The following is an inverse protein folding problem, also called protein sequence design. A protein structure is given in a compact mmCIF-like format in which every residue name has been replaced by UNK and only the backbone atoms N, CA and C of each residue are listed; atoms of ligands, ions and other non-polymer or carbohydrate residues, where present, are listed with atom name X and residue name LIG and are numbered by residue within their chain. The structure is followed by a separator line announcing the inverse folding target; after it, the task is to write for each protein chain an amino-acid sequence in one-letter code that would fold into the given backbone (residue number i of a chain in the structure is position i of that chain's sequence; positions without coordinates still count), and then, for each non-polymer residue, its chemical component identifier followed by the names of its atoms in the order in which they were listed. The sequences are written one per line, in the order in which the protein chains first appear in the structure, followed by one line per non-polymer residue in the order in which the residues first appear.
data_IF_623255949179
#
_entry.id   IF_623255949179
#
_cell.length_a   1.000
_cell.length_b   1.000
_cell.length_c   1.000
_cell.angle_alpha   90.00
_cell.angle_beta   90.00
_cell.angle_gamma   90.00
#
_symmetry.space_group_name_H-M   'P 1'
#
loop_
_entity.id
_entity.type
_entity.pdbx_description
1 polymer ?
#
# COMPACT_ATOMS: atom_id res chain seq x y z
N UNK A 1 -4.25 7.67 -3.18
CA UNK A 1 -3.36 8.07 -2.78
C UNK A 1 -2.04 7.26 -2.31
N UNK A 2 -1.19 8.27 -1.91
CA UNK A 2 0.25 7.54 -1.22
C UNK A 2 0.83 8.26 -0.45
N UNK A 3 1.89 8.14 0.33
CA UNK A 3 2.95 8.38 1.25
C UNK A 3 3.78 9.23 0.89
N UNK A 4 3.53 10.19 0.34
CA UNK A 4 5.15 10.73 -0.44
C UNK A 4 5.82 11.70 0.34
N UNK A 5 5.51 11.62 1.50
CA UNK A 5 6.19 12.67 2.48
C UNK A 5 7.06 12.02 3.28
N UNK A 6 7.44 10.41 3.35
CA UNK A 6 8.25 9.65 3.72
C UNK A 6 9.36 9.42 3.19
N UNK A 7 9.75 10.34 2.52
CA UNK A 7 11.57 10.78 2.02
C UNK A 7 12.47 10.43 3.05
N UNK A 8 13.40 9.64 3.54
CA UNK A 8 13.49 8.68 2.53
C UNK A 8 13.06 7.59 3.03
N UNK A 9 12.55 6.77 1.78
CA UNK A 9 11.47 5.16 1.92
C UNK A 9 12.75 4.12 2.47
N UNK A 10 12.16 3.32 3.09
CA UNK A 10 12.78 1.87 3.53
C UNK A 10 11.90 1.16 2.26
N UNK A 11 12.80 -0.01 1.88
CA UNK A 11 12.56 -1.09 0.86
C UNK A 11 11.59 -1.57 1.66
N UNK A 12 10.17 -1.73 1.69
CA UNK A 12 8.73 -2.60 1.85
C UNK A 12 8.77 -2.47 2.96
N UNK A 13 9.34 -1.43 4.06
CA UNK A 13 9.22 -1.61 5.27
C UNK A 13 8.48 -0.07 6.02
N UNK A 14 7.57 -0.04 7.23
CA UNK A 14 6.77 1.19 7.17
C UNK A 14 7.01 0.87 8.80
N UNK A 15 6.22 1.78 9.04
CA UNK A 15 6.07 1.78 10.62
C UNK A 15 4.42 1.92 10.85
N UNK A 16 3.82 1.25 11.80
CA UNK A 16 2.64 1.63 11.85
C UNK A 16 1.89 2.56 12.34
N UNK A 17 2.85 3.94 11.86
CA UNK A 17 1.96 4.89 12.13
C UNK A 17 1.93 5.24 10.65
N UNK A 18 2.48 4.99 9.96
CA UNK A 18 1.72 4.85 8.26
C UNK A 18 0.86 4.50 7.82
N UNK A 19 0.49 3.27 8.39
CA UNK A 19 -0.44 2.29 8.23
C UNK A 19 -2.08 2.93 8.97
N UNK A 20 -1.85 3.55 9.99
CA UNK A 20 -2.44 4.30 11.10
C UNK A 20 -2.78 5.47 10.00
N UNK A 21 -2.30 6.48 9.70
CA UNK A 21 -2.47 7.94 9.08
C UNK A 21 -2.79 7.50 7.97
N UNK A 22 -2.67 6.43 7.49
CA UNK A 22 -3.12 6.28 6.13
C UNK A 22 -4.58 5.57 6.32
N UNK A 23 -4.73 5.53 6.88
CA UNK A 23 -5.91 4.53 7.32
C UNK A 23 -7.01 5.71 7.53
N UNK A 24 -7.04 6.78 8.13
CA UNK A 24 -7.56 7.61 8.49
C UNK A 24 -7.94 8.63 7.19
N UNK A 25 -6.62 8.79 6.46
CA UNK A 25 -6.68 10.02 5.37
C UNK A 25 -7.51 8.91 4.41
N UNK A 26 -7.52 8.06 3.94
CA UNK A 26 -8.02 7.53 2.92
C UNK A 26 -9.38 6.79 3.01
N UNK A 27 -9.65 6.93 4.53
CA UNK A 27 -11.52 6.97 5.05
C UNK A 27 -11.81 7.89 4.78
N UNK A 28 -11.37 9.19 5.20
CA UNK A 28 -11.76 10.79 5.11
C UNK A 28 -12.16 10.64 3.03
N UNK A 29 -10.84 10.32 2.37
CA UNK A 29 -11.22 10.84 1.09
C UNK A 29 -12.34 9.93 0.66
N UNK A 30 -12.29 8.70 0.83
CA UNK A 30 -13.46 7.27 0.56
C UNK A 30 -14.86 7.85 0.50
N UNK A 31 -15.22 8.38 2.18
CA UNK A 31 -16.04 9.25 2.52
C UNK A 31 -16.59 10.15 1.70
N UNK A 32 -15.60 11.25 1.30
CA UNK A 32 -15.89 12.25 0.46
C UNK A 32 -16.25 11.81 -0.97
N UNK A 33 -15.65 10.64 -1.61
CA UNK A 33 -15.28 10.55 -3.22
C UNK A 33 -16.91 9.09 -3.25
N UNK A 34 -17.53 8.95 -2.27
CA UNK A 34 -18.26 7.90 -2.76
C UNK A 34 -18.48 7.08 -3.29
N UNK A 35 -18.50 8.14 -4.83
CA UNK A 35 -18.91 7.06 -6.52
C UNK A 35 -17.78 7.02 -7.13
N UNK A 36 -16.98 7.23 -6.47
CA UNK A 36 -15.54 7.36 -7.55
C UNK A 36 -14.34 6.14 -7.24
N UNK A 37 -13.86 5.21 -7.59
CA UNK A 37 -13.10 4.23 -7.31
C UNK A 37 -11.94 5.12 -6.69
N UNK A 38 -11.11 4.43 -5.34
CA UNK A 38 -10.19 4.68 -5.00
C UNK A 38 -8.89 4.12 -4.46
N UNK A 39 -7.78 4.09 -4.25
CA UNK A 39 -6.65 3.08 -4.70
C UNK A 39 -5.88 3.80 -3.79
N UNK A 40 -4.77 3.00 -3.07
CA UNK A 40 -3.63 3.31 -2.59
C UNK A 40 -2.26 2.57 -2.98
N UNK A 41 -1.44 3.01 -3.04
CA UNK A 41 0.29 2.76 -2.74
C UNK A 41 1.15 3.01 -1.49
N UNK A 42 1.71 2.28 -1.05
CA UNK A 42 2.37 2.96 0.22
C UNK A 42 3.97 2.69 -0.23
N UNK A 43 4.41 3.77 0.11
CA UNK A 43 6.32 3.57 -1.06
C UNK A 43 7.15 3.25 0.46
N UNK A 44 8.18 2.42 0.00
CA UNK A 44 8.22 1.91 -1.52
C UNK A 44 7.97 0.38 -1.38
N UNK A 45 7.17 0.29 -1.94
CA UNK A 45 6.87 -1.13 -2.04
C UNK A 45 6.22 -1.82 -0.82
N UNK A 46 5.60 -1.19 0.37
CA UNK A 46 4.76 -1.51 1.52
C UNK A 46 3.87 -2.13 1.05
N UNK A 47 3.44 -3.46 0.08
CA UNK A 47 2.33 -3.68 -0.93
C UNK A 47 1.05 -4.42 0.65
N UNK A 48 1.73 -5.23 1.37
CA UNK A 48 1.17 -5.83 2.53
C UNK A 48 0.12 -4.76 3.51
N UNK A 49 0.89 -3.69 3.46
CA UNK A 49 0.79 -2.68 4.27
C UNK A 49 -0.78 -1.54 3.57
N UNK A 50 -0.52 -1.82 2.17
CA UNK A 50 -1.86 -0.83 1.32
C UNK A 50 -2.54 -1.79 1.23
N UNK A 51 -2.71 -3.40 1.35
CA UNK A 51 -4.02 -4.22 1.40
C UNK A 51 -4.89 -3.53 2.69
N UNK A 52 -3.89 -3.88 3.28
CA UNK A 52 -4.21 -3.57 5.06
C UNK A 52 -5.42 -2.29 5.35
N UNK A 53 -4.62 -1.47 4.49
CA UNK A 53 -5.25 0.08 4.49
C UNK A 53 -6.58 0.42 3.37
N UNK A 54 -6.10 -0.73 2.27
CA UNK A 54 -7.88 -0.82 1.41
C UNK A 54 -8.65 -1.59 2.20
N UNK A 55 -8.48 -2.93 2.81
CA UNK A 55 -9.46 -3.30 3.34
C UNK A 55 -9.94 -2.48 4.68
N UNK A 56 -9.63 -1.87 5.72
CA UNK A 56 -9.74 -0.61 6.40
C UNK A 56 -10.31 0.17 5.91
N UNK A 57 -10.24 0.77 5.27
CA UNK A 57 -10.95 1.64 4.49
C UNK A 57 -11.84 1.78 3.56
N UNK A 58 -12.05 0.65 3.38
CA UNK A 58 -13.14 0.13 1.97
C UNK A 58 -12.73 0.61 0.43
N UNK A 59 -11.61 0.85 0.26
CA UNK A 59 -10.74 0.92 -0.98
C UNK A 59 -10.76 0.22 -1.98
N UNK A 60 -10.80 0.55 -3.56
CA UNK A 60 -11.02 -0.64 -4.35
C UNK A 60 -9.70 -1.36 -4.78
N UNK A 61 -8.54 -0.76 -5.01
CA UNK A 61 -7.45 -1.43 -5.65
C UNK A 61 -6.10 -0.71 -4.47
N UNK A 62 -5.23 -1.34 -5.20
CA UNK A 62 -3.75 -0.83 -4.50
C UNK A 62 -2.72 -0.43 -6.34
N UNK A 63 -1.90 -0.17 -5.51
CA UNK A 63 -0.84 0.17 -6.61
C UNK A 63 0.44 -0.54 -5.92
N UNK A 64 0.84 -1.94 -6.65
CA UNK A 64 1.78 -2.42 -5.72
C UNK A 64 3.19 -2.54 -6.67
N UNK A 65 4.29 -2.18 -5.72
CA UNK A 65 5.51 -2.01 -6.63
C UNK A 65 6.21 -3.23 -6.47
N UNK A 66 7.32 -3.36 -7.52
CA UNK A 66 7.78 -5.27 -7.22
C UNK A 66 6.93 -6.01 -7.33
N UNK A 67 5.56 -6.20 -7.56
CA UNK A 67 4.80 -6.94 -8.14
C UNK A 67 4.86 -8.64 -8.43
N UNK A 68 5.34 -8.85 -9.57
CA UNK A 68 5.96 -9.74 -10.20
C UNK A 68 7.34 -9.70 -11.01
N UNK A 69 8.06 -8.29 -10.40
CA UNK A 69 8.96 -8.41 -11.37
C UNK A 69 10.12 -7.33 -10.30
N UNK A 70 10.78 -8.16 -10.07
CA UNK A 70 12.21 -7.44 -9.12
C UNK A 70 12.64 -6.39 -10.04
N UNK A 71 13.18 -5.46 -9.27
CA UNK A 71 13.99 -4.16 -10.28
C UNK A 71 15.16 -3.65 -8.95
N UNK A 72 15.62 -2.83 -9.41
CA UNK A 72 16.59 -2.18 -8.06
C UNK A 72 16.46 -0.37 -8.23
N UNK A 73 15.83 0.23 -6.99
CA UNK A 73 15.90 1.52 -6.68
C UNK A 73 16.51 1.74 -5.75
N UNK A 74 16.23 3.14 -5.41
CA UNK A 74 17.04 3.71 -4.55
C UNK A 74 16.98 2.83 -2.95
N UNK A 75 16.26 2.38 -2.86
CA UNK A 75 16.03 1.58 -1.52
C UNK A 75 16.74 0.50 -1.41
N UNK A 76 17.41 -0.17 -2.45
CA UNK A 76 17.91 -1.12 -3.05
C UNK A 76 17.15 -2.31 -3.93
N UNK A 77 17.41 -3.41 -4.21
CA UNK A 77 16.69 -4.37 -4.86
C UNK A 77 15.77 -4.68 -4.11
N UNK A 78 15.12 -4.52 -5.13
CA UNK A 78 13.13 -4.67 -4.55
C UNK A 78 12.72 -6.01 -5.76
N UNK A 79 12.45 -7.19 -4.53
CA UNK A 79 12.20 -8.63 -5.16
C UNK A 79 10.84 -8.01 -4.89
N UNK A 80 10.21 -9.31 -5.98
CA UNK A 80 9.04 -9.20 -6.17
C UNK A 80 8.39 -10.33 -5.15
N UNK A 81 6.81 -9.99 -5.05
CA UNK A 81 6.11 -10.40 -3.64
C UNK A 81 4.46 -10.74 -4.14
N UNK A 82 4.41 -11.34 -5.56
CA UNK A 82 2.99 -11.32 -6.47
C UNK A 82 2.41 -12.74 -5.27
N UNK A 83 3.11 -13.22 -4.83
CA UNK A 83 2.70 -14.56 -4.02
C UNK A 83 2.20 -14.40 -2.92
N UNK A 84 3.34 -13.86 -2.37
CA UNK A 84 2.67 -13.52 -0.55
C UNK A 84 1.82 -12.25 -0.34
N UNK A 85 1.97 -11.50 -1.40
CA UNK A 85 0.87 -10.39 -1.36
C UNK A 85 -0.77 -11.45 -1.71
N UNK A 86 -0.74 -11.83 -2.95
CA UNK A 86 -1.88 -12.44 -2.78
C UNK A 86 -2.57 -13.47 -1.72
N UNK A 87 -1.77 -14.07 -1.15
CA UNK A 87 -1.93 -15.06 0.06
C UNK A 87 -2.30 -14.23 1.49
N UNK A 88 -2.47 -13.17 1.16
CA UNK A 88 -2.53 -12.05 2.40
C UNK A 88 -3.68 -11.38 1.83
N UNK A 89 -4.16 -11.57 1.06
CA UNK A 89 -5.40 -10.74 0.40
C UNK A 89 -6.33 -11.36 0.71
N UNK A 90 -5.92 -12.88 0.43
CA UNK A 90 -7.11 -14.18 0.53
C UNK A 90 -7.24 -14.40 1.96
N UNK A 91 -6.17 -14.01 3.28
CA UNK A 91 -6.47 -14.25 4.60
C UNK A 91 -7.08 -13.00 4.62
N UNK A 92 -6.73 -11.93 4.23
CA UNK A 92 -7.82 -10.69 5.27
C UNK A 92 -9.11 -10.13 4.31
N UNK A 93 -9.35 -11.31 3.38
CA UNK A 93 -10.61 -10.76 2.42
C UNK A 93 -10.74 -10.04 1.76
#
# INVERSE_FOLDING_TARGET
MENMHDIPYLNRHVGPEIVAAMSVVCSEVRRVVNNLPCGIQILAGANKEALAVAKAADLQFIRAEGFVFSHIADEGTMNSDAGELLRYRKQIG
#
